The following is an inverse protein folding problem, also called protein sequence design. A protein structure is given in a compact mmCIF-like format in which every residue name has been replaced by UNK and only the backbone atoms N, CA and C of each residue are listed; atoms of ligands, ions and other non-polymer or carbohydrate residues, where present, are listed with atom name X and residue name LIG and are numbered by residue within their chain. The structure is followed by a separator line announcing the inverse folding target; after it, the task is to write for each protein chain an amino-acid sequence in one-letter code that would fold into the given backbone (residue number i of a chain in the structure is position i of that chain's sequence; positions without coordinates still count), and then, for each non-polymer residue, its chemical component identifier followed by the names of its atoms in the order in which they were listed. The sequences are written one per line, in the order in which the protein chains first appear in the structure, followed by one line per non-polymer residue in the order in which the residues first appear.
data_IF_970024163985
#
_entry.id   IF_970024163985
#
_cell.length_a   1.000
_cell.length_b   1.000
_cell.length_c   1.000
_cell.angle_alpha   90.00
_cell.angle_beta   90.00
_cell.angle_gamma   90.00
#
_symmetry.space_group_name_H-M   'P 1'
#
loop_
_entity.id
_entity.type
_entity.pdbx_description
1 polymer ?
#
# COMPACT_ATOMS: atom_id res chain seq x y z
N UNK A 1 19.67 -0.96 0.43
CA UNK A 1 19.24 -0.31 0.19
C UNK A 1 18.74 0.32 -0.18
N UNK A 2 17.71 0.10 -0.06
CA UNK A 2 17.24 0.78 -0.69
C UNK A 2 16.71 2.06 -0.42
N UNK A 3 17.00 2.53 -0.52
CA UNK A 3 16.76 3.63 -0.66
C UNK A 3 15.98 4.51 -1.16
N UNK A 4 16.03 4.67 -0.71
CA UNK A 4 15.29 5.48 -1.51
C UNK A 4 15.74 6.36 -1.91
N UNK A 5 15.74 6.58 -2.95
CA UNK A 5 15.89 7.29 -3.37
C UNK A 5 14.77 8.22 -3.83
N UNK A 6 14.46 8.82 -4.01
CA UNK A 6 13.78 9.80 -4.38
C UNK A 6 13.44 10.18 -5.72
N UNK A 7 12.95 10.03 -6.11
CA UNK A 7 12.57 10.71 -7.03
C UNK A 7 11.41 10.40 -7.51
N UNK A 8 10.80 11.37 -8.03
CA UNK A 8 9.41 11.16 -8.90
C UNK A 8 9.18 9.52 -9.15
N UNK A 9 8.58 8.52 -8.38
CA UNK A 9 8.67 7.67 -8.91
C UNK A 9 9.71 6.63 -8.53
N UNK A 10 9.95 5.85 -7.71
CA UNK A 10 10.91 5.28 -7.16
C UNK A 10 11.04 5.22 -5.71
N UNK A 11 11.31 4.43 -5.57
CA UNK A 11 11.20 3.86 -4.29
C UNK A 11 11.42 3.58 -4.14
N UNK A 12 10.89 2.86 -4.13
CA UNK A 12 11.37 1.76 -3.73
C UNK A 12 11.91 1.58 -3.87
N UNK A 13 12.11 1.52 -4.05
CA UNK A 13 13.03 0.69 -3.85
C UNK A 13 13.31 0.79 -3.91
N UNK A 14 12.87 1.30 -4.34
CA UNK A 14 13.47 0.31 -4.02
C UNK A 14 13.58 -0.08 -3.93
N UNK A 15 13.19 0.28 -4.38
CA UNK A 15 13.83 -0.03 -3.74
C UNK A 15 14.04 -0.80 -4.13
N UNK A 16 13.68 -0.74 -4.35
CA UNK A 16 14.81 -1.01 -4.42
C UNK A 16 14.69 -1.41 -4.40
N UNK A 17 14.77 -1.62 -4.30
CA UNK A 17 14.92 -2.06 -4.29
C UNK A 17 15.60 -2.45 -4.53
N UNK A 18 15.87 -2.66 -4.51
CA UNK A 18 16.69 -3.12 -5.20
C UNK A 18 16.95 -3.82 -5.56
N UNK A 19 16.73 -3.53 -5.79
CA UNK A 19 17.02 -4.45 -5.84
C UNK A 19 17.43 -4.53 -6.42
N UNK A 20 17.52 -4.80 -6.39
CA UNK A 20 18.26 -4.89 -6.72
C UNK A 20 17.87 -5.06 -7.59
N UNK A 21 17.81 -4.58 -7.58
CA UNK A 21 17.81 -3.85 -7.63
C UNK A 21 18.08 -3.85 -7.98
N UNK A 22 18.11 -4.01 -8.53
CA UNK A 22 18.02 -3.98 -9.50
C UNK A 22 17.02 -4.31 -9.25
N UNK A 23 17.11 -4.13 -9.48
CA UNK A 23 16.62 -3.69 -8.73
C UNK A 23 15.82 -3.33 -8.79
N UNK A 24 15.34 -2.97 -8.42
CA UNK A 24 15.18 -2.79 -7.86
C UNK A 24 14.99 -1.36 -7.92
N UNK A 25 15.02 -1.15 -8.66
CA UNK A 25 14.82 -0.12 -8.21
C UNK A 25 14.88 -0.06 -9.68
N UNK A 26 15.46 -0.20 -10.30
CA UNK A 26 15.23 0.01 -10.94
C UNK A 26 15.15 0.12 -11.83
N UNK A 27 15.46 -0.01 -12.28
CA UNK A 27 14.85 -0.27 -12.41
C UNK A 27 13.48 0.17 -11.73
N UNK A 28 13.56 0.93 -11.48
CA UNK A 28 12.53 1.19 -10.65
C UNK A 28 11.11 1.50 -11.15
N UNK A 29 10.63 0.57 -10.73
CA UNK A 29 9.45 -0.02 -10.88
C UNK A 29 8.23 1.21 -10.14
N UNK A 30 8.67 1.56 -9.15
CA UNK A 30 8.46 2.83 -8.41
C UNK A 30 7.85 3.97 -9.63
N UNK A 31 9.16 3.97 -10.12
CA UNK A 31 8.73 5.47 -10.97
C UNK A 31 7.82 5.11 -12.52
N UNK A 32 7.41 3.75 -12.80
CA UNK A 32 6.75 3.59 -13.42
C UNK A 32 5.22 3.35 -13.13
N UNK A 33 5.24 2.73 -11.84
CA UNK A 33 3.80 2.04 -11.48
C UNK A 33 3.20 3.17 -10.68
N UNK A 34 4.25 4.98 -10.43
CA UNK A 34 3.31 5.49 -9.91
C UNK A 34 2.07 6.36 -11.00
N UNK A 35 2.17 6.19 -12.33
CA UNK A 35 1.54 6.82 -12.94
C UNK A 35 0.18 5.81 -12.77
N UNK A 36 -0.22 4.24 -12.32
CA UNK A 36 -1.09 3.83 -11.70
C UNK A 36 -2.24 4.93 -10.98
N UNK A 37 -1.40 5.45 -10.20
CA UNK A 37 -2.08 6.74 -9.27
C UNK A 37 -3.01 7.87 -9.83
N UNK A 38 -2.18 8.22 -10.47
CA UNK A 38 -2.29 9.34 -11.49
C UNK A 38 -3.69 9.87 -12.09
N UNK A 39 -4.73 8.62 -12.32
CA UNK A 39 -5.76 8.69 -12.23
C UNK A 39 -7.43 9.48 -11.15
N UNK A 40 -6.01 8.76 -9.81
CA UNK A 40 -7.43 9.41 -8.99
C UNK A 40 -6.30 10.06 -8.15
N UNK A 41 -5.79 10.42 -8.32
CA UNK A 41 -5.02 11.68 -7.26
C UNK A 41 -4.10 13.57 -7.98
N UNK A 42 -5.06 14.40 -7.75
CA UNK A 42 -3.76 15.52 -8.04
C UNK A 42 -2.58 15.61 -7.97
N UNK A 43 -1.79 16.34 -9.00
CA UNK A 43 -0.19 16.20 -9.27
C UNK A 43 0.11 16.66 -7.38
N UNK A 44 -0.68 17.95 -7.07
CA UNK A 44 -0.58 17.92 -5.16
C UNK A 44 -0.34 16.73 -4.33
N UNK A 45 -1.62 15.72 -4.93
CA UNK A 45 -1.58 14.58 -3.84
C UNK A 45 -0.60 13.62 -4.03
N UNK A 46 -0.54 13.76 -5.50
CA UNK A 46 0.92 12.56 -5.64
C UNK A 46 2.35 12.74 -4.91
N UNK A 47 2.49 13.92 -4.55
CA UNK A 47 3.55 14.56 -3.63
C UNK A 47 3.23 13.79 -1.97
N UNK A 48 2.10 13.04 -2.24
CA UNK A 48 1.35 13.07 -0.43
C UNK A 48 1.89 11.17 -0.94
N UNK A 49 1.97 10.89 -1.82
CA UNK A 49 1.88 9.22 -1.75
C UNK A 49 3.31 8.43 -1.97
N UNK A 50 4.23 9.86 -3.17
CA UNK A 50 5.55 9.47 -3.48
C UNK A 50 6.30 10.15 -2.63
N UNK A 51 7.50 9.27 -1.78
CA UNK A 51 8.37 9.28 -0.97
C UNK A 51 9.26 10.85 -1.33
N UNK A 52 9.49 11.25 -0.20
CA UNK A 52 10.52 12.76 -0.09
C UNK A 52 11.41 12.87 0.55
N UNK A 53 11.38 12.17 1.73
CA UNK A 53 11.99 11.91 2.70
C UNK A 53 12.63 9.86 3.14
N UNK A 54 13.11 9.50 3.81
CA UNK A 54 13.50 8.39 4.39
C UNK A 54 12.42 7.58 4.88
N UNK A 55 11.79 6.95 4.59
CA UNK A 55 10.57 5.93 4.76
C UNK A 55 10.56 5.24 6.18
N UNK A 56 9.96 5.47 7.22
CA UNK A 56 9.78 5.33 8.20
C UNK A 56 8.99 3.81 8.18
N UNK A 57 9.32 2.59 8.46
CA UNK A 57 8.08 1.99 8.95
C UNK A 57 7.22 2.07 9.50
N UNK A 58 5.80 1.79 9.69
CA UNK A 58 5.05 1.92 10.87
C UNK A 58 4.64 0.57 10.98
N UNK A 59 4.14 0.26 12.04
CA UNK A 59 4.42 -1.03 12.59
C UNK A 59 2.27 -1.39 12.89
N UNK A 60 1.69 -2.06 13.24
CA UNK A 60 0.52 -2.30 13.27
C UNK A 60 0.32 -3.59 13.58
N UNK A 61 -0.08 -3.37 15.08
CA UNK A 61 -0.61 -5.38 15.64
C UNK A 61 -1.86 -5.20 15.10
N UNK A 62 -2.47 -6.13 14.32
CA UNK A 62 -3.46 -6.50 13.71
C UNK A 62 -4.65 -7.53 14.67
N UNK A 63 -5.49 -8.19 14.92
CA UNK A 63 -6.06 -9.01 14.84
C UNK A 63 -6.90 -9.45 13.79
N UNK A 64 -7.48 -10.44 13.59
CA UNK A 64 -7.89 -10.97 12.27
C UNK A 64 -9.24 -10.26 12.19
N UNK A 65 -9.76 -10.13 11.12
CA UNK A 65 -11.10 -9.27 11.13
C UNK A 65 -10.81 -7.60 11.06
N UNK A 66 -9.45 -7.35 11.26
CA UNK A 66 -8.99 -5.62 10.67
C UNK A 66 -8.71 -5.32 9.70
N UNK A 67 -8.75 -4.15 9.30
CA UNK A 67 -8.38 -3.34 8.04
C UNK A 67 -7.38 -1.89 8.47
N UNK A 68 -6.48 -1.91 7.42
CA UNK A 68 -5.61 -0.59 7.49
C UNK A 68 -5.92 -0.23 5.61
N UNK A 69 -6.82 1.14 5.95
CA UNK A 69 -6.42 2.29 4.70
C UNK A 69 -5.40 2.53 4.74
N UNK A 70 -5.10 3.07 3.52
CA UNK A 70 -3.59 3.83 2.70
C UNK A 70 -4.47 4.70 1.97
N UNK A 71 -4.86 6.14 2.75
CA UNK A 71 -5.43 7.03 2.61
C UNK A 71 -6.59 6.27 2.37
N UNK A 72 -7.46 6.82 1.23
CA UNK A 72 -8.28 6.07 0.74
C UNK A 72 -8.22 5.55 -0.57
N UNK A 73 -6.85 5.70 -0.94
CA UNK A 73 -6.61 4.75 -2.08
C UNK A 73 -6.34 3.20 -2.43
N UNK A 74 -6.58 2.75 -1.34
CA UNK A 74 -6.20 0.88 -0.80
C UNK A 74 -6.40 0.72 0.21
N UNK A 75 -6.53 -0.44 0.35
CA UNK A 75 -6.57 -1.08 2.10
C UNK A 75 -6.51 -2.40 2.04
N UNK A 76 -5.57 -2.77 3.16
CA UNK A 76 -5.64 -4.38 3.82
C UNK A 76 -6.54 -4.89 4.52
N UNK A 77 -6.96 -5.93 4.26
CA UNK A 77 -7.62 -6.37 5.58
C UNK A 77 -7.11 -8.00 5.84
N UNK A 78 -6.96 -7.80 6.99
CA UNK A 78 -6.47 -9.05 7.60
C UNK A 78 -7.21 -10.21 7.62
N UNK A 79 -7.46 -11.33 7.43
CA UNK A 79 -7.93 -12.48 7.42
C UNK A 79 -8.45 -13.12 8.27
N UNK A 80 -7.33 -13.46 8.68
CA UNK A 80 -6.56 -14.81 9.39
C UNK A 80 -4.91 -15.18 9.55
N UNK A 81 -4.56 -15.61 10.45
CA UNK A 81 -3.79 -16.08 10.87
C UNK A 81 -3.38 -15.68 12.34
N UNK A 82 -4.20 -15.09 13.09
CA UNK A 82 -3.61 -14.83 14.54
C UNK A 82 -3.20 -13.17 14.48
N UNK A 83 -3.38 -12.69 15.59
CA UNK A 83 -2.06 -11.72 16.29
C UNK A 83 -1.30 -11.53 15.55
N UNK A 84 -0.58 -10.14 14.83
CA UNK A 84 0.23 -10.33 14.06
C UNK A 84 1.09 -8.87 13.96
N UNK A 85 2.03 -8.55 13.93
CA UNK A 85 2.47 -7.27 13.01
C UNK A 85 2.25 -7.58 11.69
N UNK A 86 1.99 -6.11 11.17
CA UNK A 86 1.89 -5.99 9.69
C UNK A 86 2.70 -4.32 9.79
N UNK A 87 4.00 -4.75 8.84
CA UNK A 87 5.18 -3.64 8.84
C UNK A 87 4.84 -2.70 7.52
N UNK A 88 4.54 -1.52 7.57
CA UNK A 88 3.81 -0.68 6.61
C UNK A 88 5.33 0.04 6.09
N UNK A 89 5.51 0.42 4.78
CA UNK A 89 6.52 0.91 4.02
C UNK A 89 6.07 1.97 3.33
N UNK A 90 5.35 3.21 3.58
CA UNK A 90 4.46 4.11 2.46
C UNK A 90 5.19 5.65 2.97
N UNK A 91 5.04 6.29 1.99
CA UNK A 91 5.08 7.81 2.64
C UNK A 91 4.98 7.89 3.56
N UNK A 92 6.05 8.98 4.56
CA UNK A 92 5.59 9.12 5.94
C UNK A 92 4.31 10.17 5.71
N UNK A 93 3.78 10.98 4.79
CA UNK A 93 2.55 11.48 4.68
C UNK A 93 1.02 10.89 4.23
N UNK A 94 1.64 9.82 4.32
CA UNK A 94 0.58 9.47 3.51
C UNK A 94 -0.65 8.50 4.79
N UNK A 95 -1.69 9.09 5.10
CA UNK A 95 -1.98 8.40 6.37
C UNK A 95 -2.85 7.00 6.46
N UNK A 96 -2.33 6.52 7.34
CA UNK A 96 -2.76 4.70 7.96
C UNK A 96 -3.29 4.74 8.32
N UNK A 97 -4.83 4.15 8.33
CA UNK A 97 -5.94 4.23 9.15
C UNK A 97 -6.57 2.95 9.37
N UNK A 98 -6.61 2.48 10.73
CA UNK A 98 -7.13 1.18 11.09
C UNK A 98 -8.45 1.11 12.04
N UNK A 99 -9.47 -0.06 11.03
CA UNK A 99 -10.47 0.01 11.38
C UNK A 99 -11.25 -1.40 11.60
N UNK A 100 -11.95 -1.69 12.01
CA UNK A 100 -12.59 -3.21 11.76
C UNK A 100 -12.76 -3.32 10.38
N UNK A 101 -12.69 -4.54 9.74
CA UNK A 101 -13.22 -4.83 8.23
C UNK A 101 -14.68 -4.98 8.15
N UNK A 102 -15.04 -5.68 9.37
CA UNK A 102 -16.82 -4.92 8.87
C UNK A 102 -17.33 -3.65 8.25
N UNK A 103 -16.88 -2.70 9.07
CA UNK A 103 -16.67 -1.29 9.37
C UNK A 103 -16.60 -0.43 7.76
N UNK A 104 -15.51 -1.36 7.11
CA UNK A 104 -14.64 -0.73 6.27
C UNK A 104 -15.22 -0.39 5.36
N UNK A 105 -16.13 -0.81 4.64
CA UNK A 105 -16.57 -0.67 3.46
C UNK A 105 -17.77 0.64 3.36
N UNK A 106 -18.37 1.03 4.91
CA UNK A 106 -19.08 2.19 5.05
C UNK A 106 -18.00 3.35 5.65
N UNK A 107 -17.22 2.92 6.03
CA UNK A 107 -15.92 3.97 6.72
C UNK A 107 -15.46 4.35 5.09
N UNK A 108 -14.90 3.80 4.24
CA UNK A 108 -14.31 4.04 2.50
C UNK A 108 -15.85 5.24 2.06
N UNK A 109 -16.90 4.43 2.49
CA UNK A 109 -17.82 5.60 1.53
C UNK A 109 -18.18 6.85 2.06
N UNK A 110 -17.97 6.74 3.21
CA UNK A 110 -18.48 7.80 3.88
C UNK A 110 -17.27 9.31 4.16
N UNK A 111 -15.83 8.23 4.30
CA UNK A 111 -14.93 8.91 4.60
C UNK A 111 -13.64 9.52 3.31
N UNK A 112 -13.96 8.92 2.65
CA UNK A 112 -13.17 9.04 1.14
C UNK A 112 -13.16 10.28 0.60
N UNK A 113 -12.27 11.21 0.70
CA UNK A 113 -11.94 12.24 0.10
C UNK A 113 -11.59 13.17 1.33
N UNK A 114 -12.05 12.46 2.74
CA UNK A 114 -12.03 13.63 4.59
C UNK A 114 -10.88 12.69 5.08
N UNK A 115 -11.78 11.66 6.08
CA UNK A 115 -10.87 11.01 7.08
C UNK A 115 -9.26 10.15 5.92
N UNK A 116 -10.26 9.61 4.64
CA UNK A 116 -9.70 9.03 3.98
C UNK A 116 -9.25 9.82 2.44
N UNK A 117 -8.06 10.28 2.72
CA UNK A 117 -7.64 11.21 1.75
C UNK A 117 -5.46 10.48 1.26
N UNK A 118 -5.07 10.94 0.08
CA UNK A 118 -6.13 11.09 -0.70
C UNK A 118 -6.57 9.97 -1.60
N UNK A 119 -7.90 10.26 -2.76
CA UNK A 119 -7.69 11.86 -2.93
C UNK A 119 -8.80 12.66 -1.91
N UNK A 120 -8.40 13.70 -2.00
CA UNK A 120 -9.54 14.54 -1.65
C UNK A 120 -10.69 15.22 -3.01
N UNK A 121 -11.08 14.46 -3.90
CA UNK A 121 -12.13 14.92 -4.60
C UNK A 121 -12.92 13.48 -4.40
N UNK A 122 -14.23 13.25 -3.57
CA UNK A 122 -14.38 11.87 -4.21
C UNK A 122 -14.95 11.30 -5.09
N UNK A 123 -15.61 12.39 -6.00
CA UNK A 123 -15.82 12.37 -7.02
C UNK A 123 -14.78 11.51 -8.11
N UNK A 124 -13.73 11.12 -7.91
CA UNK A 124 -13.11 10.92 -8.82
C UNK A 124 -12.54 9.21 -8.35
N UNK A 125 -12.85 8.64 -7.53
CA UNK A 125 -13.25 7.76 -7.00
C UNK A 125 -14.56 6.78 -6.71
N UNK A 126 -14.42 6.07 -7.68
CA UNK A 126 -15.50 4.50 -7.00
C UNK A 126 -14.83 3.64 -6.79
N UNK A 127 -15.85 3.48 -5.24
CA UNK A 127 -15.43 1.97 -4.86
C UNK A 127 -15.78 0.94 -5.81
N UNK A 128 -16.67 0.93 -6.41
CA UNK A 128 -16.79 -0.18 -7.40
C UNK A 128 -16.23 -0.57 -8.33
N UNK A 129 -14.67 0.17 -8.70
CA UNK A 129 -14.16 0.47 -9.36
C UNK A 129 -13.22 -0.55 -8.88
N UNK A 130 -13.20 -0.86 -7.58
CA UNK A 130 -11.56 -1.56 -6.84
C UNK A 130 -11.75 -3.28 -7.12
N UNK A 131 -10.87 -3.85 -7.03
CA UNK A 131 -10.53 -4.73 -7.25
C UNK A 131 -10.06 -5.35 -5.90
N UNK A 132 -10.38 -7.06 -6.01
CA UNK A 132 -10.01 -7.69 -4.35
C UNK A 132 -9.00 -8.19 -4.86
N UNK A 133 -7.86 -8.44 -3.84
CA UNK A 133 -6.98 -9.33 -4.75
C UNK A 133 -6.69 -10.56 -3.53
N UNK A 134 -6.57 -11.61 -3.14
CA UNK A 134 -6.72 -12.36 -2.16
C UNK A 134 -5.11 -13.10 -1.99
N UNK A 135 -4.61 -12.97 -1.09
CA UNK A 135 -3.45 -13.57 -0.86
C UNK A 135 -3.12 -14.03 0.35
N UNK A 136 -2.10 -14.99 0.51
CA UNK A 136 -1.51 -16.12 1.44
C UNK A 136 -0.01 -15.76 1.17
N UNK A 137 0.56 -15.16 2.48
CA UNK A 137 1.94 -15.75 2.43
C UNK A 137 2.25 -16.99 2.87
N UNK A 138 1.66 -17.74 2.80
CA UNK A 138 2.29 -19.61 3.01
C UNK A 138 3.56 -19.72 4.14
N UNK A 139 4.45 -20.32 3.87
CA UNK A 139 4.93 -20.56 4.36
C UNK A 139 6.65 -20.32 4.87
N UNK A 140 6.78 -18.75 4.46
CA UNK A 140 7.74 -17.55 4.65
C UNK A 140 7.27 -15.94 4.60
N UNK A 141 7.92 -15.30 5.18
CA UNK A 141 7.42 -13.86 5.07
C UNK A 141 7.38 -13.20 4.00
N UNK A 142 6.59 -12.43 3.83
CA UNK A 142 6.57 -11.73 2.36
C UNK A 142 6.58 -10.39 2.28
N UNK A 143 6.63 -9.98 1.07
CA UNK A 143 6.58 -8.31 0.75
C UNK A 143 5.25 -8.52 0.04
N UNK A 144 3.92 -7.77 0.28
CA UNK A 144 3.10 -7.17 -0.72
C UNK A 144 3.06 -5.76 -1.33
N UNK A 145 3.19 -5.68 -2.53
CA UNK A 145 3.50 -4.68 -3.31
C UNK A 145 2.37 -3.89 -3.71
N UNK A 146 2.14 -2.44 -3.44
CA UNK A 146 0.84 -1.86 -4.08
C UNK A 146 1.41 -1.15 -4.69
N UNK A 147 1.23 -1.51 -6.16
CA UNK A 147 1.90 -0.68 -7.13
C UNK A 147 1.81 1.28 -7.36
N UNK A 148 2.97 1.86 -7.35
CA UNK A 148 2.85 3.15 -7.13
C UNK A 148 2.11 4.11 -5.55
N UNK A 149 2.39 3.08 -4.84
CA UNK A 149 1.74 3.85 -3.27
C UNK A 149 2.69 3.06 -2.31
N UNK A 150 2.94 1.87 -1.95
CA UNK A 150 4.24 1.44 -1.04
C UNK A 150 3.73 -0.42 -0.86
N UNK A 151 4.55 -0.84 -0.13
CA UNK A 151 4.59 -2.47 0.46
C UNK A 151 4.58 -2.36 1.77
N UNK A 152 3.68 -4.05 2.14
CA UNK A 152 3.60 -4.46 3.80
C UNK A 152 4.43 -5.65 3.67
N UNK A 153 4.99 -5.60 4.84
CA UNK A 153 5.77 -6.45 5.39
C UNK A 153 4.63 -8.31 6.10
N UNK A 154 4.35 -8.75 5.77
CA UNK A 154 3.79 -10.07 6.74
C UNK A 154 4.81 -11.61 7.16
N UNK A 155 4.32 -11.79 8.09
CA UNK A 155 4.65 -13.09 8.37
C UNK A 155 4.08 -14.25 8.20
N UNK A 156 5.07 -15.69 8.10
CA UNK A 156 4.15 -16.57 7.28
C UNK A 156 2.93 -16.95 7.98
N UNK A 157 1.96 -17.82 7.18
CA UNK A 157 0.90 -18.30 7.69
C UNK A 157 -0.10 -17.66 7.58
N UNK A 158 -0.11 -15.63 6.85
CA UNK A 158 -1.19 -14.86 6.75
C UNK A 158 -2.56 -15.09 5.54
N UNK A 159 -3.68 -14.91 5.89
CA UNK A 159 -4.41 -14.83 4.71
C UNK A 159 -4.90 -13.12 4.65
N UNK A 160 -4.55 -12.39 3.73
CA UNK A 160 -5.32 -10.86 3.51
C UNK A 160 -5.89 -10.68 2.01
N UNK A 161 -6.91 -10.11 1.92
CA UNK A 161 -7.66 -8.96 0.90
C UNK A 161 -6.54 -7.62 0.48
N UNK A 162 -6.35 -7.80 -0.15
CA UNK A 162 -5.64 -6.51 -0.77
C UNK A 162 -7.06 -5.32 -1.47
N UNK A 163 -7.30 -4.33 -1.52
CA UNK A 163 -8.61 -3.93 -2.43
C UNK A 163 -7.57 -3.14 -2.88
N UNK A 164 -8.10 -2.34 -3.95
CA UNK A 164 -6.90 -1.41 -4.68
C UNK A 164 -7.99 -0.89 -6.44
N UNK A 165 -7.48 0.38 -6.54
CA UNK A 165 -8.04 0.46 -7.92
C UNK A 165 -8.22 -0.51 -9.34
N UNK A 166 -9.08 -1.03 -10.24
CA UNK A 166 -8.41 -2.03 -10.89
C UNK A 166 -6.65 -1.61 -11.69
N UNK A 167 -6.48 -0.53 -11.90
CA UNK A 167 -5.50 -0.55 -12.61
C UNK A 167 -3.97 -0.70 -12.17
N UNK A 168 -4.22 -0.76 -10.72
CA UNK A 168 -3.15 -0.59 -9.91
C UNK A 168 -2.86 -2.16 -9.48
N UNK A 169 -1.84 -2.34 -9.96
CA UNK A 169 -1.03 -4.04 -9.34
C UNK A 169 -0.76 -4.12 -8.11
N UNK A 170 -1.13 -5.42 -7.66
CA UNK A 170 -0.77 -5.89 -6.46
C UNK A 170 0.50 -7.08 -6.66
N UNK A 171 1.41 -6.99 -6.10
CA UNK A 171 2.95 -8.10 -6.14
C UNK A 171 2.83 -8.81 -4.88
N UNK A 172 2.60 -9.95 -4.55
CA UNK A 172 3.60 -10.44 -3.94
C UNK A 172 4.47 -11.35 -3.97
N UNK A 173 5.86 -10.98 -3.16
CA UNK A 173 7.13 -11.72 -3.48
C UNK A 173 7.91 -12.05 -1.95
N UNK A 174 8.56 -12.35 -2.24
CA UNK A 174 9.53 -13.22 -0.84
C UNK A 174 10.27 -11.60 0.01
N UNK A 175 10.05 -11.72 1.35
CA UNK A 175 10.50 -10.60 1.79
C UNK A 175 12.00 -9.96 1.70
N UNK A 176 12.43 -8.83 1.62
CA UNK A 176 13.47 -8.49 1.29
C UNK A 176 13.91 -7.80 2.91
N UNK A 177 12.92 -7.51 3.80
CA UNK A 177 13.39 -6.91 4.99
C UNK A 177 13.54 -7.89 6.35
#
# INVERSE_FOLDING_TARGET
VVTTSRFPGTTLDMIDIPLDEKTFMYDTPGIIQAHQMTHYVTEKELKVIIPRNEIKQRVFQLNEGQTLFFGGLARIDYVSGGKRPLVCYFSNDLNIHRTKTEKANDLWRNQIGHLLSPPSNPEKFNISDMKAVRLETGKEKRDIMISGLGFITIEAGAKVIVRVPKSVDVVLRQSIM
#
